data_IF_362750009561
#
_entry.id   IF_362750009561
#
_cell.length_a   1.000
_cell.length_b   1.000
_cell.length_c   1.000
_cell.angle_alpha   90.00
_cell.angle_beta   90.00
_cell.angle_gamma   90.00
#
_symmetry.space_group_name_H-M   'P 1'
#
loop_
_entity.id
_entity.type
_entity.pdbx_description
1 polymer ?
2 non-polymer ?
3 water ?
#
# COMPACT_ATOMS: atom_id res chain seq x y z
N UNK A 4 -13.73 -18.75 -1.43
CA UNK A 4 -12.71 -19.44 -0.62
C UNK A 4 -11.34 -19.44 -1.31
N UNK A 5 -10.34 -19.34 -0.54
CA UNK A 5 -9.01 -19.22 -1.11
C UNK A 5 -8.35 -20.59 -1.22
N UNK A 6 -7.48 -20.77 -2.21
CA UNK A 6 -6.83 -22.07 -2.37
C UNK A 6 -6.05 -22.45 -1.14
N UNK A 7 -5.91 -23.75 -0.94
CA UNK A 7 -5.21 -24.30 0.20
C UNK A 7 -4.18 -25.31 -0.28
N UNK A 8 -3.19 -25.55 0.58
CA UNK A 8 -2.21 -26.61 0.43
C UNK A 8 -2.02 -27.25 1.79
N UNK A 9 -1.45 -28.39 1.78
CA UNK A 9 -1.17 -29.00 3.07
C UNK A 9 0.27 -28.80 3.45
N UNK A 10 0.59 -28.72 4.75
CA UNK A 10 -0.40 -28.68 5.84
C UNK A 10 -1.04 -27.32 5.93
N UNK A 11 -2.27 -27.24 6.45
CA UNK A 11 -2.95 -25.97 6.62
C UNK A 11 -2.64 -25.31 7.95
N UNK A 12 -1.94 -26.02 8.84
CA UNK A 12 -1.60 -25.49 10.15
C UNK A 12 -0.18 -25.93 10.46
N UNK A 13 0.59 -25.04 11.09
CA UNK A 13 1.97 -25.34 11.38
C UNK A 13 2.54 -24.31 12.34
N UNK A 14 3.49 -24.75 13.17
CA UNK A 14 4.23 -23.86 14.04
C UNK A 14 5.09 -22.89 13.23
N UNK A 15 5.42 -21.73 13.79
CA UNK A 15 6.31 -20.79 13.10
C UNK A 15 7.59 -21.48 12.64
N UNK A 16 8.10 -21.03 11.49
CA UNK A 16 9.33 -21.55 10.92
C UNK A 16 10.26 -20.42 10.54
N UNK A 17 11.42 -20.79 10.05
CA UNK A 17 12.50 -19.90 9.69
C UNK A 17 12.96 -20.25 8.28
N UNK A 18 13.12 -19.29 7.40
CA UNK A 18 13.66 -19.60 6.07
C UNK A 18 15.16 -19.81 6.18
N UNK A 19 15.70 -20.53 5.20
CA UNK A 19 17.15 -20.73 5.13
C UNK A 19 17.73 -19.66 4.22
N UNK A 20 17.98 -18.49 4.81
CA UNK A 20 18.47 -17.33 4.07
C UNK A 20 19.98 -17.42 3.96
N UNK A 21 20.48 -17.20 2.76
CA UNK A 21 21.91 -17.10 2.50
C UNK A 21 22.26 -15.68 2.08
N UNK A 22 22.22 -14.76 3.03
CA UNK A 22 22.52 -13.37 2.71
C UNK A 22 23.99 -13.20 2.30
N UNK A 23 24.20 -12.38 1.28
CA UNK A 23 25.50 -12.05 0.71
C UNK A 23 25.85 -10.58 1.03
N UNK A 24 27.07 -10.17 0.64
CA UNK A 24 27.52 -8.80 0.89
C UNK A 24 26.69 -7.78 0.14
N UNK A 25 26.36 -8.07 -1.13
CA UNK A 25 25.62 -7.14 -1.96
C UNK A 25 24.12 -7.13 -1.67
N UNK A 26 23.63 -7.99 -0.79
CA UNK A 26 22.20 -8.13 -0.59
C UNK A 26 21.68 -7.11 0.42
N UNK A 27 20.51 -6.54 0.13
CA UNK A 27 19.78 -5.72 1.08
C UNK A 27 18.41 -6.33 1.32
N UNK A 28 18.02 -6.36 2.58
CA UNK A 28 16.69 -6.81 2.95
C UNK A 28 15.72 -5.66 2.65
N UNK A 29 14.71 -5.94 1.83
CA UNK A 29 13.72 -4.93 1.45
C UNK A 29 12.64 -4.84 2.51
N UNK A 30 12.04 -5.97 2.84
CA UNK A 30 11.11 -6.10 3.93
C UNK A 30 11.37 -7.46 4.54
N UNK A 31 11.12 -7.55 5.84
CA UNK A 31 11.49 -8.70 6.63
C UNK A 31 10.38 -9.01 7.61
N UNK A 32 10.01 -10.30 7.72
CA UNK A 32 8.98 -10.76 8.65
C UNK A 32 7.66 -10.01 8.48
N UNK A 33 7.31 -9.69 7.24
CA UNK A 33 6.04 -9.03 6.98
C UNK A 33 4.92 -10.06 7.06
N UNK A 34 3.94 -9.82 7.95
CA UNK A 34 2.92 -10.81 8.24
C UNK A 34 1.79 -10.71 7.23
N UNK A 35 1.25 -11.87 6.85
CA UNK A 35 0.11 -11.97 5.97
C UNK A 35 -0.83 -12.99 6.58
N UNK A 36 -2.09 -12.66 6.84
CA UNK A 36 -2.92 -13.48 7.75
C UNK A 36 -3.60 -14.66 7.06
N UNK A 37 -2.81 -15.61 6.58
CA UNK A 37 -3.38 -16.80 5.97
C UNK A 37 -2.29 -17.86 5.96
N UNK A 38 -2.66 -19.14 5.96
CA UNK A 38 -1.64 -20.19 6.03
C UNK A 38 -0.68 -20.09 4.86
N UNK A 39 0.52 -20.64 5.07
CA UNK A 39 1.58 -20.59 4.08
C UNK A 39 1.13 -21.11 2.72
N UNK A 40 0.50 -22.30 2.71
CA UNK A 40 0.06 -22.87 1.44
C UNK A 40 -0.90 -21.99 0.67
N UNK A 41 -1.73 -21.22 1.39
CA UNK A 41 -2.66 -20.30 0.72
C UNK A 41 -1.90 -19.15 0.07
N UNK A 42 -0.97 -18.55 0.80
CA UNK A 42 -0.24 -17.41 0.25
C UNK A 42 0.60 -17.85 -0.95
N UNK A 43 1.22 -19.02 -0.85
CA UNK A 43 2.00 -19.53 -1.98
C UNK A 43 1.11 -19.68 -3.21
N UNK A 44 -0.12 -20.18 -3.01
CA UNK A 44 -1.03 -20.33 -4.14
C UNK A 44 -1.48 -18.99 -4.69
N UNK A 45 -1.59 -17.96 -3.83
CA UNK A 45 -2.01 -16.65 -4.31
C UNK A 45 -0.97 -16.04 -5.26
N UNK A 46 0.31 -16.10 -4.87
CA UNK A 46 1.37 -15.48 -5.67
C UNK A 46 1.77 -16.35 -6.87
N UNK A 47 1.74 -17.67 -6.69
CA UNK A 47 2.46 -18.56 -7.59
C UNK A 47 1.64 -19.71 -8.13
N UNK A 48 0.40 -19.89 -7.67
CA UNK A 48 -0.45 -21.01 -8.07
C UNK A 48 -1.05 -20.88 -9.46
N UNK A 49 -1.78 -21.93 -9.86
CA UNK A 49 -2.22 -22.04 -11.25
C UNK A 49 -3.27 -20.99 -11.63
N UNK A 50 -4.02 -20.46 -10.69
CA UNK A 50 -4.82 -19.29 -11.00
C UNK A 50 -3.93 -18.06 -10.86
N UNK A 51 -3.45 -17.54 -11.99
CA UNK A 51 -2.49 -16.45 -11.99
C UNK A 51 -3.15 -15.08 -11.91
N UNK A 52 -4.47 -15.02 -11.74
CA UNK A 52 -5.14 -13.72 -11.64
C UNK A 52 -4.67 -12.95 -10.41
N UNK A 53 -4.39 -13.66 -9.31
CA UNK A 53 -3.95 -12.96 -8.11
C UNK A 53 -2.60 -12.30 -8.31
N UNK A 54 -1.63 -13.00 -8.93
CA UNK A 54 -0.36 -12.32 -9.21
C UNK A 54 -0.56 -11.17 -10.19
N UNK A 55 -1.44 -11.36 -11.16
CA UNK A 55 -1.80 -10.25 -12.06
C UNK A 55 -2.30 -9.05 -11.29
N UNK A 56 -3.15 -9.28 -10.28
CA UNK A 56 -3.61 -8.15 -9.46
C UNK A 56 -2.46 -7.51 -8.69
N UNK A 57 -1.53 -8.33 -8.20
CA UNK A 57 -0.40 -7.78 -7.45
C UNK A 57 0.38 -6.79 -8.31
N UNK A 58 0.65 -7.15 -9.57
CA UNK A 58 1.45 -6.28 -10.41
C UNK A 58 0.66 -5.03 -10.80
N UNK A 59 -0.57 -5.21 -11.27
CA UNK A 59 -1.35 -4.06 -11.73
C UNK A 59 -1.88 -3.21 -10.58
N UNK A 60 -1.65 -3.63 -9.34
CA UNK A 60 -1.99 -2.76 -8.21
C UNK A 60 -1.16 -1.49 -8.22
N UNK A 61 0.07 -1.57 -8.73
CA UNK A 61 0.90 -0.39 -8.94
C UNK A 61 0.48 0.28 -10.25
N UNK A 62 -0.03 1.51 -10.15
CA UNK A 62 -0.47 2.26 -11.31
C UNK A 62 0.62 2.40 -12.37
N UNK A 63 1.88 2.35 -11.95
CA UNK A 63 2.98 2.53 -12.89
C UNK A 63 3.29 1.29 -13.70
N UNK A 64 2.72 0.13 -13.35
CA UNK A 64 2.91 -1.08 -14.13
C UNK A 64 1.79 -1.17 -15.16
N UNK A 65 2.17 -1.23 -16.45
CA UNK A 65 1.24 -1.24 -17.56
C UNK A 65 1.66 -2.29 -18.57
N UNK A 66 0.74 -2.62 -19.48
CA UNK A 66 0.99 -3.61 -20.52
C UNK A 66 1.53 -4.92 -19.92
N UNK A 67 0.79 -5.42 -18.94
CA UNK A 67 1.16 -6.66 -18.24
C UNK A 67 0.62 -7.83 -19.05
N UNK A 68 1.53 -8.62 -19.64
CA UNK A 68 1.04 -9.78 -20.36
C UNK A 68 0.48 -10.82 -19.38
N UNK A 69 -0.29 -11.76 -19.92
CA UNK A 69 -0.88 -12.77 -19.05
C UNK A 69 0.21 -13.57 -18.39
N UNK A 70 0.02 -13.87 -17.10
CA UNK A 70 1.03 -14.56 -16.30
C UNK A 70 0.84 -16.05 -16.49
N UNK A 71 1.83 -16.78 -16.99
CA UNK A 71 1.72 -18.24 -17.07
C UNK A 71 1.84 -18.91 -15.72
N UNK A 72 1.34 -20.14 -15.65
CA UNK A 72 1.64 -20.95 -14.47
C UNK A 72 3.09 -21.42 -14.49
N UNK A 73 3.57 -21.88 -13.35
CA UNK A 73 4.90 -22.48 -13.28
C UNK A 73 4.92 -23.82 -14.00
N UNK A 74 5.94 -24.02 -14.81
CA UNK A 74 6.17 -25.30 -15.46
C UNK A 74 7.56 -25.79 -15.08
N UNK A 75 7.79 -27.11 -14.99
CA UNK A 75 6.89 -28.24 -15.27
C UNK A 75 5.69 -28.24 -14.33
N UNK A 76 5.89 -27.86 -13.08
CA UNK A 76 4.78 -27.61 -12.18
C UNK A 76 5.28 -26.71 -11.05
N UNK A 77 4.37 -26.42 -10.11
CA UNK A 77 4.70 -25.59 -8.95
C UNK A 77 5.47 -26.46 -7.97
N UNK A 78 6.79 -26.51 -8.15
CA UNK A 78 7.64 -27.38 -7.36
C UNK A 78 9.08 -26.90 -7.54
N UNK A 79 9.97 -27.36 -6.67
CA UNK A 79 11.37 -26.98 -6.80
C UNK A 79 11.87 -27.34 -8.19
N UNK A 80 12.57 -26.41 -8.84
CA UNK A 80 12.96 -26.55 -10.22
C UNK A 80 12.00 -25.95 -11.23
N UNK A 81 10.76 -25.63 -10.83
CA UNK A 81 9.82 -25.00 -11.73
C UNK A 81 10.17 -23.55 -11.99
N UNK A 82 9.69 -23.04 -13.13
CA UNK A 82 9.98 -21.66 -13.50
C UNK A 82 8.90 -21.12 -14.44
N UNK A 83 8.91 -19.80 -14.60
CA UNK A 83 8.02 -19.13 -15.53
C UNK A 83 8.62 -17.79 -15.90
N UNK A 84 8.11 -17.20 -16.97
CA UNK A 84 8.64 -15.99 -17.54
C UNK A 84 7.47 -15.10 -17.95
N UNK A 85 7.54 -13.81 -17.65
CA UNK A 85 6.57 -12.85 -18.16
C UNK A 85 7.21 -11.46 -18.19
N UNK A 86 6.48 -10.51 -18.77
CA UNK A 86 6.98 -9.18 -19.04
C UNK A 86 5.90 -8.16 -18.74
N UNK A 87 6.34 -6.94 -18.44
CA UNK A 87 5.43 -5.81 -18.38
C UNK A 87 6.29 -4.55 -18.49
N UNK A 88 5.64 -3.39 -18.40
CA UNK A 88 6.30 -2.11 -18.53
C UNK A 88 6.10 -1.32 -17.24
N UNK A 89 7.17 -0.71 -16.74
CA UNK A 89 7.12 0.08 -15.52
C UNK A 89 7.38 1.54 -15.84
N UNK A 90 6.43 2.41 -15.49
CA UNK A 90 6.65 3.84 -15.61
C UNK A 90 7.57 4.31 -14.49
N UNK A 91 8.50 5.18 -14.85
CA UNK A 91 9.54 5.69 -13.97
C UNK A 91 9.42 7.22 -13.85
N UNK A 92 10.32 7.78 -13.07
CA UNK A 92 10.44 9.22 -12.94
C UNK A 92 11.40 9.69 -14.03
N UNK A 93 10.88 10.45 -14.99
CA UNK A 93 11.70 10.86 -16.13
C UNK A 93 12.68 12.00 -15.81
N UNK A 94 12.69 12.53 -14.58
CA UNK A 94 13.69 13.54 -14.26
C UNK A 94 14.98 12.91 -13.79
N UNK A 95 14.93 11.73 -13.16
CA UNK A 95 16.14 10.99 -12.83
C UNK A 95 16.47 9.89 -13.82
N UNK A 96 15.57 9.54 -14.73
CA UNK A 96 15.87 8.52 -15.73
C UNK A 96 14.96 8.54 -16.93
N UNK A 97 14.81 7.38 -17.58
CA UNK A 97 13.88 7.27 -18.72
C UNK A 97 12.44 7.22 -18.23
N UNK A 98 11.52 7.55 -19.13
CA UNK A 98 10.13 7.64 -18.72
C UNK A 98 9.53 6.29 -18.34
N UNK A 99 10.06 5.19 -18.88
CA UNK A 99 9.56 3.88 -18.50
C UNK A 99 10.61 2.85 -18.91
N UNK A 100 10.42 1.61 -18.46
CA UNK A 100 11.28 0.52 -18.88
C UNK A 100 10.48 -0.76 -18.98
N UNK A 101 10.79 -1.55 -20.01
CA UNK A 101 10.35 -2.95 -20.03
C UNK A 101 10.96 -3.66 -18.84
N UNK A 102 10.20 -4.62 -18.31
CA UNK A 102 10.68 -5.51 -17.25
C UNK A 102 10.48 -6.94 -17.72
N UNK A 103 11.57 -7.67 -17.87
CA UNK A 103 11.52 -9.07 -18.26
C UNK A 103 11.83 -9.88 -17.01
N UNK A 104 10.81 -10.57 -16.50
CA UNK A 104 10.89 -11.28 -15.22
C UNK A 104 10.95 -12.78 -15.45
N UNK A 105 11.92 -13.43 -14.82
CA UNK A 105 11.96 -14.88 -14.68
C UNK A 105 11.83 -15.22 -13.19
N UNK A 106 10.91 -16.11 -12.86
CA UNK A 106 10.75 -16.59 -11.50
C UNK A 106 11.15 -18.06 -11.47
N UNK A 107 12.00 -18.42 -10.51
CA UNK A 107 12.42 -19.81 -10.33
C UNK A 107 12.11 -20.24 -8.90
N UNK A 108 11.46 -21.40 -8.77
CA UNK A 108 11.19 -21.98 -7.46
C UNK A 108 12.48 -22.66 -6.99
N UNK A 109 13.15 -22.04 -6.02
CA UNK A 109 14.39 -22.59 -5.51
C UNK A 109 14.17 -23.61 -4.42
N UNK A 110 13.04 -23.54 -3.75
CA UNK A 110 12.77 -24.44 -2.65
C UNK A 110 11.28 -24.35 -2.40
N UNK A 111 10.63 -25.50 -2.21
CA UNK A 111 9.21 -25.39 -1.89
C UNK A 111 8.81 -26.53 -0.96
N UNK A 112 8.61 -26.17 0.31
CA UNK A 112 8.24 -27.11 1.36
C UNK A 112 7.23 -26.38 2.23
N UNK A 113 5.95 -26.70 2.05
CA UNK A 113 4.90 -26.02 2.81
C UNK A 113 5.01 -26.34 4.30
N UNK A 114 5.78 -27.37 4.68
CA UNK A 114 6.04 -27.61 6.09
C UNK A 114 7.02 -26.61 6.67
N UNK A 115 7.75 -25.87 5.82
CA UNK A 115 8.89 -25.08 6.23
C UNK A 115 8.94 -23.71 5.56
N UNK A 116 9.39 -23.64 4.31
CA UNK A 116 9.43 -22.35 3.68
C UNK A 116 9.46 -22.51 2.17
N UNK A 117 9.15 -21.41 1.49
CA UNK A 117 9.20 -21.34 0.03
C UNK A 117 10.16 -20.23 -0.35
N UNK A 118 10.99 -20.51 -1.35
CA UNK A 118 11.89 -19.53 -1.94
C UNK A 118 11.64 -19.48 -3.45
N UNK A 119 11.15 -18.33 -3.92
CA UNK A 119 11.00 -18.06 -5.34
C UNK A 119 11.96 -16.92 -5.66
N UNK A 120 12.83 -17.14 -6.64
CA UNK A 120 13.81 -16.13 -7.00
C UNK A 120 13.38 -15.47 -8.30
N UNK A 121 13.20 -14.15 -8.26
CA UNK A 121 12.96 -13.36 -9.46
C UNK A 121 14.28 -12.85 -10.01
N UNK A 122 14.49 -13.03 -11.30
CA UNK A 122 15.59 -12.44 -12.04
C UNK A 122 14.96 -11.50 -13.05
N UNK A 123 15.31 -10.23 -13.01
CA UNK A 123 14.65 -9.24 -13.82
C UNK A 123 15.66 -8.42 -14.60
N UNK A 124 15.35 -8.20 -15.88
CA UNK A 124 16.14 -7.34 -16.74
C UNK A 124 15.31 -6.14 -17.18
N UNK A 125 15.97 -4.99 -17.23
CA UNK A 125 15.31 -3.71 -17.51
C UNK A 125 16.11 -3.08 -18.65
N UNK A 126 15.84 -3.49 -19.88
CA UNK A 126 16.70 -3.09 -21.02
C UNK A 126 16.70 -1.60 -21.29
N UNK A 127 15.67 -0.87 -20.88
CA UNK A 127 15.51 0.52 -21.26
C UNK A 127 16.20 1.50 -20.32
N UNK A 128 16.68 1.04 -19.17
CA UNK A 128 17.28 1.97 -18.21
C UNK A 128 18.74 2.17 -18.59
N UNK A 129 19.34 3.31 -18.26
CA UNK A 129 20.75 3.50 -18.55
C UNK A 129 21.55 2.38 -17.90
N UNK A 130 22.50 1.85 -18.67
CA UNK A 130 23.38 0.78 -18.19
C UNK A 130 22.61 -0.54 -18.04
N UNK A 131 21.45 -0.64 -18.69
CA UNK A 131 20.59 -1.80 -18.59
C UNK A 131 21.14 -3.03 -19.28
N UNK A 132 22.16 -2.88 -20.12
CA UNK A 132 22.81 -4.02 -20.74
C UNK A 132 23.95 -4.57 -19.90
N UNK A 133 24.10 -4.10 -18.66
CA UNK A 133 25.20 -4.52 -17.79
C UNK A 133 24.79 -5.27 -16.53
N UNK A 134 23.49 -5.44 -16.27
CA UNK A 134 23.11 -6.03 -14.99
C UNK A 134 21.76 -6.72 -15.11
N UNK A 135 21.51 -7.67 -14.22
CA UNK A 135 20.18 -8.16 -13.93
C UNK A 135 19.89 -7.98 -12.44
N UNK A 136 18.62 -7.87 -12.11
CA UNK A 136 18.19 -7.74 -10.72
C UNK A 136 17.78 -9.11 -10.20
N UNK A 137 18.30 -9.47 -9.05
CA UNK A 137 17.93 -10.70 -8.35
C UNK A 137 17.11 -10.33 -7.12
N UNK A 138 15.93 -10.93 -7.00
CA UNK A 138 15.02 -10.70 -5.87
C UNK A 138 14.57 -12.04 -5.33
N UNK A 139 14.84 -12.30 -4.05
CA UNK A 139 14.47 -13.56 -3.41
C UNK A 139 13.28 -13.30 -2.50
N UNK A 140 12.19 -14.02 -2.76
CA UNK A 140 10.94 -13.93 -2.02
C UNK A 140 10.85 -15.19 -1.19
N UNK A 141 11.02 -15.05 0.13
CA UNK A 141 10.90 -16.14 1.08
C UNK A 141 9.52 -16.06 1.73
N UNK A 142 8.83 -17.18 1.80
CA UNK A 142 7.58 -17.31 2.50
C UNK A 142 7.72 -18.41 3.53
N UNK A 143 7.27 -18.16 4.76
CA UNK A 143 7.45 -19.10 5.85
C UNK A 143 6.31 -18.89 6.83
N UNK A 144 6.19 -19.83 7.77
CA UNK A 144 5.08 -19.78 8.72
C UNK A 144 5.35 -18.72 9.76
N UNK A 145 4.37 -17.87 10.01
CA UNK A 145 4.39 -16.95 11.13
C UNK A 145 3.61 -17.49 12.31
N UNK A 146 3.24 -16.58 13.21
CA UNK A 146 2.47 -16.94 14.39
C UNK A 146 1.05 -17.33 14.02
N UNK A 147 0.53 -18.35 14.70
CA UNK A 147 -0.90 -18.66 14.65
C UNK A 147 -1.36 -19.04 13.25
N UNK A 148 -0.55 -19.83 12.54
CA UNK A 148 -0.91 -20.33 11.20
C UNK A 148 -1.05 -19.17 10.19
N UNK A 149 -0.22 -18.15 10.34
CA UNK A 149 -0.11 -17.11 9.34
C UNK A 149 1.19 -17.26 8.56
N UNK A 150 1.42 -16.32 7.65
CA UNK A 150 2.60 -16.36 6.78
C UNK A 150 3.42 -15.09 6.99
N UNK A 151 4.74 -15.26 7.08
CA UNK A 151 5.66 -14.13 7.02
C UNK A 151 6.36 -14.13 5.67
N UNK A 152 6.62 -12.94 5.16
CA UNK A 152 7.37 -12.75 3.94
C UNK A 152 8.63 -11.94 4.22
N UNK A 153 9.74 -12.34 3.61
CA UNK A 153 10.99 -11.60 3.61
C UNK A 153 11.53 -11.55 2.19
N UNK A 154 11.97 -10.37 1.76
CA UNK A 154 12.45 -10.15 0.41
C UNK A 154 13.84 -9.56 0.49
N UNK A 155 14.77 -10.16 -0.25
CA UNK A 155 16.17 -9.77 -0.27
C UNK A 155 16.54 -9.55 -1.73
N UNK A 156 17.38 -8.55 -1.99
CA UNK A 156 17.70 -8.24 -3.38
C UNK A 156 19.14 -7.80 -3.54
N UNK A 157 19.67 -8.06 -4.73
CA UNK A 157 21.02 -7.68 -5.13
C UNK A 157 21.03 -7.46 -6.64
N UNK A 158 22.04 -6.72 -7.10
CA UNK A 158 22.29 -6.53 -8.52
C UNK A 158 23.36 -7.55 -8.94
N UNK A 159 23.06 -8.31 -9.99
CA UNK A 159 24.06 -9.19 -10.62
C UNK A 159 24.67 -8.41 -11.77
N UNK A 160 25.88 -7.90 -11.57
CA UNK A 160 26.59 -7.19 -12.61
C UNK A 160 27.23 -8.18 -13.57
N UNK A 161 26.79 -8.16 -14.82
CA UNK A 161 27.43 -8.96 -15.86
C UNK A 161 28.53 -8.19 -16.58
N UNK A 162 28.55 -6.87 -16.47
CA UNK A 162 29.65 -6.04 -16.95
C UNK A 162 29.78 -4.88 -15.98
N UNK A 163 30.91 -4.17 -16.06
CA UNK A 163 31.16 -3.01 -15.23
C UNK A 163 30.27 -1.82 -15.65
N UNK A 164 30.05 -0.91 -14.70
CA UNK A 164 29.15 0.22 -14.96
C UNK A 164 29.52 1.44 -14.12
N UNK A 165 29.35 2.63 -14.71
CA UNK A 165 29.54 3.89 -14.00
C UNK A 165 28.30 4.31 -13.22
N UNK A 166 27.16 3.62 -13.41
CA UNK A 166 25.94 3.88 -12.67
C UNK A 166 25.76 2.92 -11.50
N UNK A 167 26.83 2.26 -11.07
CA UNK A 167 26.69 1.16 -10.11
C UNK A 167 25.92 1.59 -8.87
N UNK A 168 26.29 2.73 -8.28
CA UNK A 168 25.63 3.18 -7.06
C UNK A 168 24.18 3.55 -7.28
N UNK A 169 23.90 4.27 -8.37
CA UNK A 169 22.54 4.72 -8.62
C UNK A 169 21.60 3.56 -8.92
N UNK A 170 22.10 2.52 -9.57
CA UNK A 170 21.24 1.41 -9.94
C UNK A 170 20.90 0.55 -8.73
N UNK A 171 21.89 0.31 -7.86
CA UNK A 171 21.62 -0.48 -6.65
C UNK A 171 20.65 0.23 -5.73
N UNK A 172 20.76 1.55 -5.61
CA UNK A 172 19.86 2.27 -4.72
C UNK A 172 18.47 2.39 -5.33
N UNK A 173 18.38 2.87 -6.57
CA UNK A 173 17.10 2.91 -7.24
C UNK A 173 16.40 1.58 -7.20
N UNK A 174 17.17 0.48 -7.32
CA UNK A 174 16.56 -0.85 -7.33
C UNK A 174 15.98 -1.19 -5.97
N UNK A 175 16.74 -0.93 -4.90
CA UNK A 175 16.24 -1.14 -3.53
C UNK A 175 15.03 -0.24 -3.24
N UNK A 176 15.13 1.04 -3.54
CA UNK A 176 14.01 1.91 -3.22
C UNK A 176 12.80 1.59 -4.09
N UNK A 177 13.02 1.26 -5.35
CA UNK A 177 11.89 0.89 -6.18
C UNK A 177 11.20 -0.36 -5.67
N UNK A 178 11.98 -1.28 -5.09
CA UNK A 178 11.38 -2.54 -4.65
C UNK A 178 10.71 -2.41 -3.28
N UNK A 179 11.13 -1.45 -2.46
CA UNK A 179 10.32 -1.14 -1.29
C UNK A 179 8.90 -0.78 -1.70
N UNK A 180 8.77 0.06 -2.74
CA UNK A 180 7.46 0.40 -3.26
C UNK A 180 6.71 -0.85 -3.75
N UNK A 181 7.35 -1.67 -4.59
CA UNK A 181 6.61 -2.77 -5.22
C UNK A 181 6.27 -3.87 -4.21
N UNK A 182 7.16 -4.15 -3.26
CA UNK A 182 6.85 -5.15 -2.25
C UNK A 182 5.74 -4.65 -1.32
N UNK A 183 5.73 -3.35 -1.01
CA UNK A 183 4.63 -2.86 -0.19
C UNK A 183 3.30 -3.03 -0.90
N UNK A 184 3.26 -2.87 -2.22
CA UNK A 184 2.02 -3.12 -2.98
C UNK A 184 1.65 -4.58 -2.98
N UNK A 185 2.64 -5.46 -3.17
CA UNK A 185 2.40 -6.89 -3.15
C UNK A 185 1.84 -7.33 -1.80
N UNK A 186 2.44 -6.86 -0.71
CA UNK A 186 1.93 -7.21 0.62
C UNK A 186 0.51 -6.69 0.80
N UNK A 187 0.25 -5.45 0.38
CA UNK A 187 -1.09 -4.87 0.54
C UNK A 187 -2.12 -5.60 -0.31
N UNK A 188 -1.75 -5.95 -1.55
CA UNK A 188 -2.70 -6.65 -2.42
C UNK A 188 -3.01 -8.04 -1.87
N UNK A 189 -2.02 -8.73 -1.31
CA UNK A 189 -2.25 -10.02 -0.66
C UNK A 189 -3.16 -9.88 0.55
N UNK A 190 -2.90 -8.87 1.39
CA UNK A 190 -3.77 -8.65 2.55
C UNK A 190 -5.19 -8.29 2.11
N UNK A 191 -5.32 -7.56 1.01
CA UNK A 191 -6.64 -7.24 0.48
C UNK A 191 -7.37 -8.48 -0.04
N UNK A 192 -6.68 -9.35 -0.78
CA UNK A 192 -7.31 -10.55 -1.30
C UNK A 192 -7.82 -11.42 -0.16
N UNK A 193 -7.04 -11.50 0.92
CA UNK A 193 -7.44 -12.30 2.08
C UNK A 193 -8.61 -11.63 2.82
N UNK A 194 -8.53 -10.32 3.03
CA UNK A 194 -9.65 -9.68 3.75
C UNK A 194 -10.90 -9.61 2.89
N UNK A 195 -10.77 -9.55 1.55
CA UNK A 195 -11.97 -9.54 0.71
C UNK A 195 -12.64 -10.90 0.62
N UNK A 196 -11.89 -11.99 0.79
CA UNK A 196 -12.53 -13.30 0.75
C UNK A 196 -13.27 -13.63 2.02
N UNK A 197 -13.00 -12.88 3.09
CA UNK A 197 -13.48 -13.15 4.43
C UNK A 197 -14.64 -12.27 4.82
N UNK A 198 -14.94 -11.21 4.07
CA UNK A 198 -15.91 -10.23 4.52
C UNK A 198 -16.69 -9.69 3.32
N UNK A 199 -17.84 -9.07 3.63
CA UNK A 199 -18.63 -8.40 2.60
C UNK A 199 -18.09 -7.00 2.36
N UNK A 200 -18.04 -6.61 1.09
CA UNK A 200 -17.63 -5.27 0.71
C UNK A 200 -18.68 -4.26 1.18
N UNK A 201 -18.33 -3.30 2.03
CA UNK A 201 -19.36 -2.43 2.63
C UNK A 201 -19.66 -1.16 1.86
N UNK A 202 -18.95 -0.88 0.75
CA UNK A 202 -19.21 0.29 -0.08
C UNK A 202 -19.12 -0.11 -1.56
N UNK A 203 -19.51 0.83 -2.42
CA UNK A 203 -19.51 0.65 -3.89
C UNK A 203 -20.58 -0.34 -4.35
N UNK B 2 -5.44 24.31 -11.00
CA UNK B 2 -4.95 23.34 -11.99
C UNK B 2 -3.64 23.73 -12.68
N UNK B 3 -3.28 25.01 -12.65
CA UNK B 3 -2.05 25.51 -13.29
C UNK B 3 -0.84 25.45 -12.36
N UNK B 4 -0.99 25.90 -11.11
CA UNK B 4 0.11 25.94 -10.16
C UNK B 4 -0.31 25.26 -8.87
N UNK B 5 0.65 24.54 -8.23
CA UNK B 5 0.26 23.92 -6.97
C UNK B 5 0.76 24.73 -5.76
N UNK B 6 0.02 24.73 -4.65
CA UNK B 6 0.50 25.40 -3.44
C UNK B 6 1.82 24.80 -2.97
N UNK B 7 2.61 25.61 -2.27
CA UNK B 7 3.93 25.20 -1.80
C UNK B 7 4.09 25.55 -0.33
N UNK B 8 5.00 24.87 0.34
CA UNK B 8 5.48 25.23 1.67
C UNK B 8 6.98 24.97 1.72
N UNK B 9 7.66 25.59 2.68
CA UNK B 9 9.09 25.31 2.82
C UNK B 9 9.36 24.43 4.03
N UNK B 10 10.42 23.62 3.99
CA UNK B 10 11.25 23.46 2.79
C UNK B 10 10.56 22.67 1.68
N UNK B 11 10.96 22.92 0.45
CA UNK B 11 10.47 22.20 -0.71
C UNK B 11 11.29 20.96 -1.02
N UNK B 12 12.38 20.76 -0.30
CA UNK B 12 13.25 19.62 -0.52
C UNK B 12 13.70 19.12 0.85
N UNK B 13 13.79 17.80 1.01
CA UNK B 13 14.19 17.25 2.30
C UNK B 13 14.50 15.78 2.14
N UNK B 14 15.44 15.30 2.96
CA UNK B 14 15.75 13.87 2.99
C UNK B 14 14.52 13.08 3.49
N UNK B 15 14.44 11.80 3.13
CA UNK B 15 13.32 10.98 3.57
C UNK B 15 13.19 10.99 5.09
N UNK B 16 11.94 10.99 5.57
CA UNK B 16 11.65 10.91 7.01
C UNK B 16 10.62 9.80 7.23
N UNK B 17 10.44 9.41 8.49
CA UNK B 17 9.41 8.44 8.78
C UNK B 17 8.79 8.79 10.12
N UNK B 18 7.47 8.79 10.23
CA UNK B 18 6.82 9.11 11.50
C UNK B 18 6.82 7.93 12.48
N UNK B 19 6.51 8.27 13.73
CA UNK B 19 6.20 7.32 14.78
C UNK B 19 4.72 7.04 14.66
N UNK B 20 4.38 5.99 13.92
CA UNK B 20 2.99 5.67 13.64
C UNK B 20 2.27 5.03 14.82
N UNK B 21 3.01 4.68 15.87
CA UNK B 21 2.47 4.20 17.14
C UNK B 21 1.30 3.24 16.94
N UNK B 22 1.57 2.14 16.24
CA UNK B 22 0.52 1.14 16.05
C UNK B 22 0.29 0.35 17.33
N UNK B 23 -0.98 0.20 17.71
CA UNK B 23 -1.40 -0.58 18.88
C UNK B 23 -2.18 -1.81 18.42
N UNK B 24 -2.61 -2.63 19.38
CA UNK B 24 -3.27 -3.89 19.04
C UNK B 24 -4.61 -3.67 18.34
N UNK B 25 -5.36 -2.63 18.71
CA UNK B 25 -6.65 -2.34 18.09
C UNK B 25 -6.53 -1.64 16.73
N UNK B 26 -5.33 -1.27 16.30
CA UNK B 26 -5.10 -0.52 15.08
C UNK B 26 -4.96 -1.43 13.87
N UNK B 27 -5.46 -0.97 12.72
CA UNK B 27 -5.25 -1.58 11.42
C UNK B 27 -4.65 -0.59 10.44
N UNK B 28 -3.70 -1.06 9.63
CA UNK B 28 -3.15 -0.27 8.54
C UNK B 28 -4.16 -0.27 7.41
N UNK B 29 -4.50 0.93 6.92
CA UNK B 29 -5.38 1.02 5.76
C UNK B 29 -4.50 0.93 4.52
N UNK B 30 -3.58 1.88 4.39
CA UNK B 30 -2.57 1.88 3.34
C UNK B 30 -1.30 2.41 3.97
N UNK B 31 -0.15 1.98 3.45
CA UNK B 31 1.09 2.30 4.11
C UNK B 31 2.14 2.67 3.07
N UNK B 32 2.90 3.72 3.36
CA UNK B 32 4.01 4.12 2.49
C UNK B 32 3.56 4.35 1.06
N UNK B 33 2.36 4.91 0.88
CA UNK B 33 1.89 5.23 -0.47
C UNK B 33 2.60 6.47 -0.98
N UNK B 34 3.24 6.37 -2.14
CA UNK B 34 4.02 7.49 -2.67
C UNK B 34 3.15 8.46 -3.45
N UNK B 35 3.43 9.76 -3.26
CA UNK B 35 2.73 10.83 -3.95
C UNK B 35 3.83 11.72 -4.49
N UNK B 36 3.90 11.96 -5.80
CA UNK B 36 5.13 12.55 -6.38
C UNK B 36 5.15 14.08 -6.31
N UNK B 37 5.20 14.61 -5.09
CA UNK B 37 5.25 16.04 -4.86
C UNK B 37 5.78 16.30 -3.46
N UNK B 38 6.41 17.46 -3.23
CA UNK B 38 7.01 17.73 -1.92
C UNK B 38 5.96 17.69 -0.80
N UNK B 39 6.44 17.45 0.42
CA UNK B 39 5.52 17.29 1.56
C UNK B 39 4.60 18.50 1.73
N UNK B 40 5.15 19.72 1.70
CA UNK B 40 4.33 20.90 1.87
C UNK B 40 3.26 21.05 0.80
N UNK B 41 3.55 20.55 -0.41
CA UNK B 41 2.56 20.62 -1.49
C UNK B 41 1.38 19.70 -1.20
N UNK B 42 1.67 18.45 -0.81
CA UNK B 42 0.61 17.48 -0.55
C UNK B 42 -0.21 17.91 0.66
N UNK B 43 0.46 18.42 1.70
CA UNK B 43 -0.24 18.93 2.88
C UNK B 43 -1.21 20.03 2.48
N UNK B 44 -0.80 20.93 1.58
CA UNK B 44 -1.68 22.01 1.17
C UNK B 44 -2.86 21.48 0.37
N UNK B 45 -2.65 20.45 -0.43
CA UNK B 45 -3.73 19.90 -1.22
C UNK B 45 -4.83 19.33 -0.34
N UNK B 46 -4.45 18.54 0.66
CA UNK B 46 -5.45 17.87 1.50
C UNK B 46 -6.03 18.78 2.56
N UNK B 47 -5.23 19.70 3.11
CA UNK B 47 -5.58 20.40 4.34
C UNK B 47 -5.43 21.92 4.23
N UNK B 48 -4.97 22.45 3.08
CA UNK B 48 -4.76 23.88 2.97
C UNK B 48 -6.06 24.65 2.83
N UNK B 49 -5.94 25.97 2.93
CA UNK B 49 -7.12 26.83 3.05
C UNK B 49 -7.90 26.89 1.74
N UNK B 50 -7.29 26.54 0.62
CA UNK B 50 -8.06 26.28 -0.59
C UNK B 50 -8.56 24.84 -0.51
N UNK B 51 -9.77 24.67 -0.04
CA UNK B 51 -10.35 23.36 0.22
C UNK B 51 -10.97 22.72 -1.02
N UNK B 52 -10.78 23.32 -2.18
CA UNK B 52 -11.36 22.71 -3.37
C UNK B 52 -10.71 21.36 -3.67
N UNK B 53 -9.41 21.22 -3.39
CA UNK B 53 -8.75 19.96 -3.67
C UNK B 53 -9.28 18.84 -2.79
N UNK B 54 -9.47 19.10 -1.49
CA UNK B 54 -10.03 18.06 -0.62
C UNK B 54 -11.47 17.74 -1.00
N UNK B 55 -12.23 18.75 -1.41
CA UNK B 55 -13.59 18.48 -1.92
C UNK B 55 -13.52 17.55 -3.12
N UNK B 56 -12.58 17.78 -4.02
CA UNK B 56 -12.44 16.88 -5.17
C UNK B 56 -12.06 15.48 -4.73
N UNK B 57 -11.20 15.36 -3.70
CA UNK B 57 -10.80 14.06 -3.16
C UNK B 57 -12.02 13.30 -2.64
N UNK B 58 -12.92 14.00 -1.95
CA UNK B 58 -14.07 13.32 -1.36
C UNK B 58 -15.05 12.88 -2.45
N UNK B 59 -15.32 13.76 -3.42
CA UNK B 59 -16.30 13.43 -4.45
C UNK B 59 -15.74 12.51 -5.53
N UNK B 60 -14.44 12.24 -5.52
CA UNK B 60 -13.89 11.22 -6.43
C UNK B 60 -14.40 9.83 -6.06
N UNK B 61 -14.74 9.62 -4.79
CA UNK B 61 -15.33 8.38 -4.29
C UNK B 61 -16.81 8.36 -4.69
N UNK B 62 -17.18 7.45 -5.59
CA UNK B 62 -18.57 7.37 -6.08
C UNK B 62 -19.58 7.14 -4.97
N UNK B 63 -19.16 6.61 -3.81
CA UNK B 63 -20.06 6.35 -2.69
C UNK B 63 -20.40 7.59 -1.86
N UNK B 64 -19.69 8.70 -2.06
CA UNK B 64 -19.91 9.93 -1.31
C UNK B 64 -20.87 10.86 -2.04
N UNK B 65 -21.89 11.32 -1.32
CA UNK B 65 -22.89 12.24 -1.87
C UNK B 65 -23.12 13.36 -0.86
N UNK B 66 -23.78 14.42 -1.33
CA UNK B 66 -24.10 15.59 -0.52
C UNK B 66 -22.84 16.12 0.17
N UNK B 67 -21.79 16.37 -0.60
CA UNK B 67 -20.53 16.83 -0.05
C UNK B 67 -20.60 18.34 0.09
N UNK B 68 -20.73 18.80 1.32
CA UNK B 68 -20.80 20.22 1.63
C UNK B 68 -19.47 20.90 1.37
N UNK B 69 -19.48 22.23 1.37
CA UNK B 69 -18.24 22.96 1.23
C UNK B 69 -17.35 22.63 2.41
N UNK B 70 -16.06 22.45 2.16
CA UNK B 70 -15.10 22.11 3.20
C UNK B 70 -14.52 23.41 3.76
N UNK B 71 -14.63 23.65 5.05
CA UNK B 71 -13.93 24.79 5.65
C UNK B 71 -12.44 24.54 5.77
N UNK B 72 -11.69 25.64 5.93
CA UNK B 72 -10.29 25.58 6.30
C UNK B 72 -10.13 25.22 7.78
N UNK B 73 -8.90 24.84 8.16
CA UNK B 73 -8.59 24.59 9.56
C UNK B 73 -8.59 25.89 10.36
N UNK B 74 -9.22 25.87 11.52
CA UNK B 74 -9.18 27.04 12.39
C UNK B 74 -8.58 26.64 13.74
N UNK B 75 -7.85 27.55 14.40
CA UNK B 75 -7.61 28.95 14.03
C UNK B 75 -6.85 29.09 12.71
N UNK B 76 -5.91 28.19 12.47
CA UNK B 76 -5.25 28.08 11.17
C UNK B 76 -4.63 26.70 11.08
N UNK B 77 -3.94 26.48 9.97
CA UNK B 77 -3.28 25.21 9.67
C UNK B 77 -2.00 25.10 10.50
N UNK B 78 -2.15 24.55 11.71
CA UNK B 78 -1.04 24.39 12.64
C UNK B 78 -1.50 23.38 13.67
N UNK B 79 -0.56 22.85 14.44
CA UNK B 79 -0.92 21.93 15.49
C UNK B 79 -1.91 22.59 16.45
N UNK B 80 -2.98 21.88 16.78
CA UNK B 80 -4.09 22.44 17.52
C UNK B 80 -5.23 22.95 16.65
N UNK B 81 -5.01 23.15 15.36
CA UNK B 81 -6.10 23.54 14.47
C UNK B 81 -7.04 22.39 14.21
N UNK B 82 -8.28 22.70 13.86
CA UNK B 82 -9.25 21.64 13.55
C UNK B 82 -10.32 22.18 12.62
N UNK B 83 -11.11 21.26 12.07
CA UNK B 83 -12.26 21.64 11.25
C UNK B 83 -13.29 20.52 11.29
N UNK B 84 -14.50 20.86 10.86
CA UNK B 84 -15.64 19.96 10.95
C UNK B 84 -16.37 20.04 9.61
N UNK B 85 -16.72 18.90 9.02
CA UNK B 85 -17.58 18.86 7.85
C UNK B 85 -18.32 17.53 7.79
N UNK B 86 -19.27 17.43 6.87
CA UNK B 86 -20.21 16.32 6.81
C UNK B 86 -20.49 15.97 5.35
N UNK B 87 -20.81 14.70 5.12
CA UNK B 87 -21.36 14.24 3.85
C UNK B 87 -22.05 12.91 4.11
N UNK B 88 -22.58 12.31 3.05
CA UNK B 88 -23.30 11.06 3.19
C UNK B 88 -22.58 10.00 2.38
N UNK B 89 -22.43 8.82 2.96
CA UNK B 89 -21.78 7.71 2.27
C UNK B 89 -22.83 6.64 2.03
N UNK B 90 -23.00 6.28 0.75
CA UNK B 90 -23.87 5.16 0.40
C UNK B 90 -23.18 3.84 0.74
N UNK B 91 -23.95 2.87 1.20
CA UNK B 91 -23.38 1.62 1.66
C UNK B 91 -23.76 0.50 0.70
N UNK B 92 -22.99 -0.59 0.75
CA UNK B 92 -23.24 -1.71 -0.15
C UNK B 92 -23.97 -2.86 0.56
N UNK B 93 -23.23 -3.90 0.92
CA UNK B 93 -23.79 -5.06 1.60
C UNK B 93 -24.10 -4.67 3.04
N UNK B 94 -25.07 -3.78 3.21
CA UNK B 94 -25.39 -3.25 4.52
C UNK B 94 -26.35 -4.15 5.30
N UNK B 95 -26.21 -4.11 6.63
CA UNK B 95 -27.10 -4.78 7.56
C UNK B 95 -28.24 -3.88 7.99
N UNK B 96 -28.27 -2.64 7.50
CA UNK B 96 -29.24 -1.65 7.89
C UNK B 96 -29.57 -0.76 6.71
N UNK B 97 -29.46 0.55 6.89
CA UNK B 97 -29.85 1.48 5.82
C UNK B 97 -28.86 1.48 4.66
N UNK B 98 -29.36 1.97 3.53
CA UNK B 98 -28.59 2.06 2.29
C UNK B 98 -27.49 3.12 2.33
N UNK B 99 -27.54 4.05 3.30
CA UNK B 99 -26.54 5.09 3.41
C UNK B 99 -26.47 5.56 4.85
N UNK B 100 -25.42 6.33 5.17
CA UNK B 100 -25.26 6.90 6.50
C UNK B 100 -24.67 8.30 6.39
N UNK B 101 -25.19 9.20 7.22
CA UNK B 101 -24.50 10.46 7.44
C UNK B 101 -23.13 10.19 8.04
N UNK B 102 -22.15 10.99 7.63
CA UNK B 102 -20.78 10.95 8.16
C UNK B 102 -20.45 12.33 8.71
N UNK B 103 -20.19 12.42 10.00
CA UNK B 103 -19.83 13.66 10.67
C UNK B 103 -18.34 13.59 10.96
N UNK B 104 -17.56 14.43 10.28
CA UNK B 104 -16.10 14.36 10.33
C UNK B 104 -15.53 15.53 11.10
N UNK B 105 -14.65 15.23 12.03
CA UNK B 105 -13.79 16.23 12.64
C UNK B 105 -12.35 15.86 12.31
N UNK B 106 -11.59 16.83 11.81
CA UNK B 106 -10.16 16.66 11.57
C UNK B 106 -9.37 17.55 12.52
N UNK B 107 -8.36 16.98 13.18
CA UNK B 107 -7.47 17.71 14.08
C UNK B 107 -6.02 17.51 13.66
N UNK B 108 -5.27 18.61 13.58
CA UNK B 108 -3.84 18.54 13.29
C UNK B 108 -3.13 18.21 14.60
N UNK B 109 -2.63 16.99 14.73
CA UNK B 109 -1.92 16.59 15.94
C UNK B 109 -0.46 16.98 15.89
N UNK B 110 0.08 17.18 14.70
CA UNK B 110 1.49 17.52 14.54
C UNK B 110 1.64 18.08 13.14
N UNK B 111 2.36 19.18 13.00
CA UNK B 111 2.61 19.72 11.67
C UNK B 111 3.98 20.33 11.63
N UNK B 112 4.90 19.65 10.94
CA UNK B 112 6.27 20.13 10.79
C UNK B 112 6.73 19.67 9.40
N UNK B 113 6.76 20.58 8.44
CA UNK B 113 7.15 20.21 7.08
C UNK B 113 8.61 19.75 6.99
N UNK B 114 9.42 19.99 8.03
CA UNK B 114 10.73 19.37 8.09
C UNK B 114 10.69 17.90 8.49
N UNK B 115 9.52 17.40 8.92
CA UNK B 115 9.47 16.06 9.50
C UNK B 115 8.25 15.29 8.99
N UNK B 116 7.09 15.52 9.61
CA UNK B 116 5.87 14.88 9.16
C UNK B 116 4.66 15.68 9.66
N UNK B 117 3.52 15.37 9.07
CA UNK B 117 2.24 15.95 9.43
C UNK B 117 1.35 14.80 9.88
N UNK B 118 0.59 15.00 10.97
CA UNK B 118 -0.39 14.02 11.42
C UNK B 118 -1.74 14.71 11.56
N UNK B 119 -2.71 14.30 10.74
CA UNK B 119 -4.09 14.76 10.89
C UNK B 119 -4.94 13.57 11.29
N UNK B 120 -5.66 13.69 12.40
CA UNK B 120 -6.54 12.64 12.92
C UNK B 120 -7.98 12.99 12.58
N UNK B 121 -8.64 12.10 11.84
CA UNK B 121 -10.07 12.23 11.54
C UNK B 121 -10.84 11.40 12.56
N UNK B 122 -11.85 12.01 13.17
CA UNK B 122 -12.84 11.34 13.99
C UNK B 122 -14.18 11.46 13.28
N UNK B 123 -14.81 10.32 13.00
CA UNK B 123 -16.00 10.26 12.17
C UNK B 123 -17.11 9.51 12.89
N UNK B 124 -18.30 10.06 12.85
CA UNK B 124 -19.47 9.41 13.39
C UNK B 124 -20.40 9.09 12.25
N UNK B 125 -21.01 7.92 12.34
CA UNK B 125 -21.88 7.39 11.30
C UNK B 125 -23.16 7.00 12.02
N UNK B 126 -24.04 7.96 12.29
CA UNK B 126 -25.17 7.69 13.19
C UNK B 126 -26.15 6.67 12.65
N UNK B 127 -26.23 6.51 11.33
CA UNK B 127 -27.34 5.78 10.74
C UNK B 127 -27.09 4.30 10.60
N UNK B 128 -25.87 3.83 10.83
CA UNK B 128 -25.52 2.44 10.61
C UNK B 128 -25.94 1.68 11.86
N UNK B 129 -26.23 0.38 11.78
CA UNK B 129 -26.55 -0.36 13.00
C UNK B 129 -25.45 -0.19 14.04
N UNK B 130 -25.86 0.07 15.28
CA UNK B 130 -24.93 0.24 16.38
C UNK B 130 -24.15 1.54 16.29
N UNK B 131 -24.61 2.50 15.48
CA UNK B 131 -23.88 3.74 15.26
C UNK B 131 -23.86 4.69 16.45
N UNK B 132 -24.70 4.49 17.45
CA UNK B 132 -24.64 5.32 18.64
C UNK B 132 -23.65 4.80 19.68
N UNK B 133 -22.83 3.80 19.31
CA UNK B 133 -21.89 3.14 20.20
C UNK B 133 -20.43 3.35 19.81
N UNK B 134 -20.13 3.99 18.69
CA UNK B 134 -18.74 4.12 18.27
C UNK B 134 -18.54 5.37 17.44
N UNK B 135 -17.29 5.84 17.44
CA UNK B 135 -16.78 6.75 16.44
C UNK B 135 -15.56 6.09 15.79
N UNK B 136 -15.30 6.46 14.54
CA UNK B 136 -14.15 5.95 13.80
C UNK B 136 -12.99 6.95 13.94
N UNK B 137 -11.83 6.44 14.32
CA UNK B 137 -10.61 7.25 14.35
C UNK B 137 -9.67 6.82 13.22
N UNK B 138 -9.24 7.77 12.39
CA UNK B 138 -8.34 7.50 11.28
C UNK B 138 -7.21 8.50 11.30
N UNK B 139 -5.96 8.02 11.34
CA UNK B 139 -4.79 8.88 11.39
C UNK B 139 -4.11 8.92 10.03
N UNK B 140 -3.97 10.11 9.47
CA UNK B 140 -3.32 10.33 8.18
C UNK B 140 -1.93 10.88 8.46
N UNK B 141 -0.89 10.10 8.15
CA UNK B 141 0.49 10.54 8.26
C UNK B 141 1.03 10.91 6.88
N UNK B 142 1.67 12.08 6.77
CA UNK B 142 2.35 12.50 5.55
C UNK B 142 3.80 12.82 5.92
N UNK B 143 4.74 12.29 5.14
CA UNK B 143 6.15 12.44 5.44
C UNK B 143 6.95 12.37 4.13
N UNK B 144 8.25 12.69 4.23
CA UNK B 144 9.11 12.76 3.04
C UNK B 144 9.50 11.37 2.55
N UNK B 145 9.29 11.14 1.27
CA UNK B 145 9.79 9.96 0.60
C UNK B 145 11.05 10.27 -0.17
N UNK B 146 11.39 9.36 -1.08
CA UNK B 146 12.61 9.51 -1.86
C UNK B 146 12.46 10.63 -2.90
N UNK B 147 13.55 11.36 -3.14
CA UNK B 147 13.56 12.35 -4.23
C UNK B 147 12.52 13.44 -4.02
N UNK B 148 12.41 13.93 -2.79
CA UNK B 148 11.53 15.05 -2.51
C UNK B 148 10.06 14.74 -2.85
N UNK B 149 9.65 13.48 -2.66
CA UNK B 149 8.25 13.11 -2.80
C UNK B 149 7.63 12.94 -1.42
N UNK B 150 6.38 12.53 -1.39
CA UNK B 150 5.61 12.38 -0.15
C UNK B 150 5.12 10.94 -0.04
N UNK B 151 5.27 10.36 1.15
CA UNK B 151 4.65 9.08 1.49
C UNK B 151 3.47 9.33 2.42
N UNK B 152 2.41 8.55 2.26
CA UNK B 152 1.25 8.64 3.13
C UNK B 152 1.01 7.30 3.81
N UNK B 153 0.61 7.34 5.08
CA UNK B 153 0.21 6.11 5.75
C UNK B 153 -1.06 6.43 6.51
N UNK B 154 -2.04 5.54 6.45
CA UNK B 154 -3.30 5.73 7.13
C UNK B 154 -3.55 4.51 8.00
N UNK B 155 -3.86 4.78 9.26
CA UNK B 155 -4.09 3.80 10.32
C UNK B 155 -5.43 4.14 10.96
N UNK B 156 -6.20 3.13 11.34
CA UNK B 156 -7.54 3.37 11.84
C UNK B 156 -7.90 2.38 12.93
N UNK B 157 -8.78 2.81 13.83
CA UNK B 157 -9.35 1.97 14.88
C UNK B 157 -10.74 2.49 15.19
N UNK B 158 -11.54 1.66 15.86
CA UNK B 158 -12.85 2.08 16.34
C UNK B 158 -12.72 2.50 17.80
N UNK B 159 -13.22 3.69 18.11
CA UNK B 159 -13.39 4.10 19.50
C UNK B 159 -14.79 3.70 19.91
N UNK B 160 -14.91 2.62 20.68
CA UNK B 160 -16.20 2.20 21.20
C UNK B 160 -16.56 3.03 22.43
N UNK B 161 -17.64 3.81 22.35
CA UNK B 161 -18.11 4.57 23.50
C UNK B 161 -19.16 3.83 24.33
N UNK B 162 -19.77 2.77 23.80
CA UNK B 162 -20.70 1.91 24.52
C UNK B 162 -20.46 0.48 24.08
N UNK B 163 -21.10 -0.47 24.77
CA UNK B 163 -21.00 -1.87 24.39
C UNK B 163 -21.65 -2.10 23.04
N UNK B 164 -21.15 -3.10 22.31
CA UNK B 164 -21.74 -3.41 21.00
C UNK B 164 -21.53 -4.88 20.67
N UNK B 165 -22.57 -5.50 20.14
CA UNK B 165 -22.43 -6.89 19.71
C UNK B 165 -22.04 -7.04 18.25
N UNK B 166 -22.05 -5.97 17.44
CA UNK B 166 -21.56 -6.03 16.07
C UNK B 166 -20.11 -5.62 15.99
N UNK B 167 -19.39 -5.68 17.11
CA UNK B 167 -18.06 -5.11 17.17
C UNK B 167 -17.17 -5.65 16.06
N UNK B 168 -17.20 -6.95 15.82
CA UNK B 168 -16.31 -7.52 14.82
C UNK B 168 -16.59 -7.01 13.43
N UNK B 169 -17.87 -6.99 13.04
CA UNK B 169 -18.19 -6.59 11.67
C UNK B 169 -17.93 -5.12 11.43
N UNK B 170 -18.12 -4.28 12.45
CA UNK B 170 -17.93 -2.86 12.26
C UNK B 170 -16.45 -2.53 12.10
N UNK B 171 -15.61 -3.18 12.90
CA UNK B 171 -14.17 -2.94 12.79
C UNK B 171 -13.66 -3.37 11.41
N UNK B 172 -14.19 -4.47 10.86
CA UNK B 172 -13.81 -4.93 9.53
C UNK B 172 -14.46 -4.11 8.42
N UNK B 173 -15.76 -3.87 8.50
CA UNK B 173 -16.38 -3.01 7.52
C UNK B 173 -15.67 -1.68 7.39
N UNK B 174 -15.18 -1.14 8.51
CA UNK B 174 -14.52 0.15 8.51
C UNK B 174 -13.19 0.10 7.78
N UNK B 175 -12.38 -0.93 8.05
CA UNK B 175 -11.12 -1.10 7.34
C UNK B 175 -11.35 -1.23 5.84
N UNK B 176 -12.31 -2.09 5.46
CA UNK B 176 -12.57 -2.33 4.05
C UNK B 176 -13.10 -1.08 3.35
N UNK B 177 -14.00 -0.35 4.00
CA UNK B 177 -14.52 0.87 3.39
C UNK B 177 -13.45 1.93 3.23
N UNK B 178 -12.52 2.01 4.19
CA UNK B 178 -11.48 3.04 4.11
C UNK B 178 -10.37 2.67 3.14
N UNK B 179 -10.12 1.39 2.93
CA UNK B 179 -9.21 1.02 1.85
C UNK B 179 -9.69 1.60 0.52
N UNK B 180 -10.99 1.47 0.28
CA UNK B 180 -11.60 2.02 -0.93
C UNK B 180 -11.43 3.53 -0.98
N UNK B 181 -11.79 4.23 0.11
CA UNK B 181 -11.80 5.69 0.06
C UNK B 181 -10.38 6.26 -0.01
N UNK B 182 -9.41 5.61 0.65
CA UNK B 182 -8.02 6.06 0.54
C UNK B 182 -7.47 5.83 -0.86
N UNK B 183 -7.84 4.74 -1.52
CA UNK B 183 -7.36 4.56 -2.90
C UNK B 183 -7.92 5.65 -3.81
N UNK B 184 -9.17 6.06 -3.58
CA UNK B 184 -9.74 7.17 -4.35
C UNK B 184 -9.03 8.48 -4.06
N UNK B 185 -8.72 8.73 -2.78
CA UNK B 185 -7.99 9.94 -2.42
C UNK B 185 -6.62 9.97 -3.08
N UNK B 186 -5.89 8.84 -3.04
CA UNK B 186 -4.58 8.80 -3.68
C UNK B 186 -4.69 9.02 -5.18
N UNK B 187 -5.68 8.40 -5.83
CA UNK B 187 -5.78 8.58 -7.27
C UNK B 187 -6.12 10.04 -7.63
N UNK B 188 -6.96 10.71 -6.83
CA UNK B 188 -7.24 12.12 -7.09
C UNK B 188 -6.01 12.99 -6.87
N UNK B 189 -5.24 12.74 -5.80
CA UNK B 189 -4.03 13.52 -5.54
C UNK B 189 -3.01 13.34 -6.66
N UNK B 190 -2.79 12.08 -7.08
CA UNK B 190 -1.88 11.82 -8.21
C UNK B 190 -2.40 12.47 -9.48
N UNK B 191 -3.72 12.54 -9.62
CA UNK B 191 -4.34 13.23 -10.76
C UNK B 191 -4.02 14.71 -10.73
N UNK B 192 -4.19 15.34 -9.57
CA UNK B 192 -3.97 16.78 -9.42
C UNK B 192 -2.52 17.14 -9.68
N UNK B 193 -1.58 16.32 -9.18
CA UNK B 193 -0.17 16.63 -9.35
C UNK B 193 0.27 16.45 -10.80
N UNK B 194 -0.16 15.37 -11.46
CA UNK B 194 0.31 15.19 -12.85
C UNK B 194 -0.31 16.22 -13.78
N UNK B 195 -1.49 16.75 -13.45
CA UNK B 195 -2.10 17.78 -14.27
C UNK B 195 -1.41 19.13 -14.11
N UNK B 196 -0.71 19.35 -13.00
CA UNK B 196 0.04 20.59 -12.83
C UNK B 196 1.34 20.56 -13.62
X LIG C 1 13.80 -0.60 -12.73
X LIG C 1 14.43 -0.91 -11.34
X LIG C 1 15.08 -2.29 -11.37
X LIG C 1 13.98 -3.40 -11.47
X LIG C 1 12.92 -3.27 -10.33
X LIG C 1 11.82 -4.39 -10.44
X LIG C 1 11.18 -4.42 -11.83
X LIG C 1 12.47 -5.78 -10.12
X LIG C 1 11.40 -6.87 -9.98
X LIG C 1 10.50 -6.51 -8.81
X LIG C 1 9.56 -7.54 -8.67
X LIG C 1 9.76 -5.21 -9.18
X LIG C 1 10.73 -4.11 -9.46
X LIG C 1 10.53 -2.96 -8.89
X LIG C 1 11.33 -1.73 -9.14
X LIG C 1 12.27 -1.89 -10.33
X LIG C 1 13.37 -0.86 -10.18
X LIG C 1 12.90 0.61 -10.21
X LIG C 1 14.24 1.36 -10.34
X LIG C 1 15.29 0.30 -10.88
X LIG C 1 16.21 0.91 -11.98
X LIG C 1 17.19 -0.14 -12.43
X LIG C 1 16.96 2.14 -11.41
X LIG C 1 17.63 2.94 -12.54
X LIG C 1 18.24 4.22 -11.94
X LIG C 1 18.46 5.33 -13.00
X LIG C 1 19.17 4.75 -14.24
X LIG C 1 17.14 5.94 -13.41
X LIG C 1 19.22 6.38 -12.46
X LIG C 1 13.00 -1.11 -12.90
X LIG C 1 13.53 0.34 -12.79
X LIG C 1 14.39 -0.80 -13.47
X LIG C 1 15.63 -2.43 -10.58
X LIG C 1 15.68 -2.38 -12.12
X LIG C 1 14.37 -4.29 -11.46
X LIG C 1 13.57 -3.34 -12.34
X LIG C 1 13.38 -3.37 -9.48
X LIG C 1 10.40 -4.98 -11.87
X LIG C 1 10.93 -3.53 -12.13
X LIG C 1 11.81 -4.78 -12.49
X LIG C 1 13.00 -5.71 -9.31
X LIG C 1 13.10 -6.01 -10.82
X LIG C 1 11.82 -7.74 -9.85
X LIG C 1 10.88 -6.95 -10.80
X LIG C 1 11.01 -6.38 -8.00
X LIG C 1 9.95 -8.25 -8.93
X LIG C 1 9.19 -4.93 -8.44
X LIG C 1 9.15 -5.33 -9.94
X LIG C 1 9.84 -2.86 -8.28
X LIG C 1 11.84 -1.54 -8.33
X LIG C 1 10.73 -0.98 -9.27
X LIG C 1 11.76 -1.75 -11.14
X LIG C 1 13.80 -1.01 -9.33
X LIG C 1 12.40 0.87 -9.42
X LIG C 1 12.33 0.79 -10.97
X LIG C 1 14.51 1.70 -9.48
X LIG C 1 14.16 2.12 -10.91
X LIG C 1 15.85 0.01 -10.14
X LIG C 1 15.67 1.21 -12.73
X LIG C 1 16.80 -0.75 -13.08
X LIG C 1 17.95 0.26 -12.87
X LIG C 1 17.51 -0.68 -11.70
X LIG C 1 16.34 2.72 -10.94
X LIG C 1 17.61 1.86 -10.76
X LIG C 1 18.32 2.40 -12.96
X LIG C 1 17.02 3.16 -13.26
X LIG C 1 17.69 4.55 -11.20
X LIG C 1 19.10 4.02 -11.52
X LIG C 1 18.64 4.04 -14.63
X LIG C 1 19.31 5.42 -14.93
X LIG C 1 20.03 4.36 -14.02
X LIG C 1 16.53 5.28 -13.78
X LIG C 1 16.69 6.40 -12.69
X LIG C 1 17.29 6.58 -14.12
X LIG C 1 19.57 6.09 -11.74
X LIG D 1 -19.28 3.74 7.21
X LIG D 1 -17.97 3.02 7.58
X LIG D 1 -17.27 3.71 8.78
X LIG D 1 -16.78 5.10 8.39
X LIG D 1 -15.84 5.07 7.17
X LIG D 1 -15.34 6.52 6.78
X LIG D 1 -16.54 7.48 6.63
X LIG D 1 -14.34 7.06 7.82
X LIG D 1 -13.70 8.37 7.34
X LIG D 1 -12.89 8.03 6.05
X LIG D 1 -12.22 9.18 5.65
X LIG D 1 -13.87 7.64 4.98
X LIG D 1 -14.66 6.45 5.43
X LIG D 1 -14.90 5.54 4.55
X LIG D 1 -15.53 4.24 4.84
X LIG D 1 -16.52 4.39 5.95
X LIG D 1 -16.97 3.03 6.36
X LIG D 1 -17.78 2.24 5.32
X LIG D 1 -18.26 1.07 6.12
X LIG D 1 -18.17 1.49 7.64
X LIG D 1 -19.40 0.94 8.41
X LIG D 1 -19.47 1.51 9.83
X LIG D 1 -19.23 -0.61 8.42
X LIG D 1 -20.23 -1.36 9.28
X LIG D 1 -21.51 -1.54 8.52
X LIG D 1 -22.24 -2.90 8.81
X LIG D 1 -22.16 -3.33 10.26
X LIG D 1 -23.71 -2.72 8.39
X LIG D 1 -21.75 -3.88 8.01
X LIG D 1 -19.14 4.50 6.63
X LIG D 1 -19.88 3.14 6.74
X LIG D 1 -19.74 4.09 7.98
X LIG D 1 -16.55 3.17 9.11
X LIG D 1 -17.89 3.77 9.53
X LIG D 1 -16.33 5.54 9.14
X LIG D 1 -17.56 5.66 8.22
X LIG D 1 -15.07 4.52 7.42
X LIG D 1 -16.33 8.27 6.12
X LIG D 1 -17.30 7.05 6.21
X LIG D 1 -16.82 7.80 7.51
X LIG D 1 -13.65 6.39 8.01
X LIG D 1 -14.80 7.19 8.66
X LIG D 1 -13.13 8.76 8.02
X LIG D 1 -14.38 9.03 7.15
X LIG D 1 -12.26 7.31 6.22
X LIG D 1 -12.26 9.73 6.30
X LIG D 1 -13.40 7.40 4.17
X LIG D 1 -14.47 8.36 4.73
X LIG D 1 -14.67 5.68 3.67
X LIG D 1 -14.83 3.61 5.08
X LIG D 1 -15.96 3.90 4.03
X LIG D 1 -17.26 4.93 5.64
X LIG D 1 -16.18 2.51 6.58
X LIG D 1 -17.26 1.99 4.54
X LIG D 1 -18.52 2.77 4.98
X LIG D 1 -17.72 0.28 5.95
X LIG D 1 -19.16 0.82 5.86
X LIG D 1 -17.38 1.09 8.02
X LIG D 1 -20.21 1.14 7.93
X LIG D 1 -19.59 2.48 9.84
X LIG D 1 -20.23 1.16 10.33
X LIG D 1 -18.68 1.32 10.35
X LIG D 1 -19.28 -0.94 7.51
X LIG D 1 -18.33 -0.83 8.70
X LIG D 1 -19.85 -2.22 9.53
X LIG D 1 -20.39 -0.92 10.13
X LIG D 1 -22.11 -0.79 8.69
X LIG D 1 -21.34 -1.49 7.57
X LIG D 1 -22.57 -2.67 10.84
X LIG D 1 -22.63 -4.16 10.41
X LIG D 1 -21.25 -3.44 10.56
X LIG D 1 -23.80 -2.53 7.45
X LIG D 1 -24.25 -3.50 8.59
X LIG D 1 -24.09 -1.97 8.87
X LIG D 1 -22.04 -3.76 7.23
#
# INVERSE_FOLDING_TARGET
GPMTLPKMEPSSHAPTEPDIQKDKDDSIIRENENIPAPLGTVVQLLFGSNTEYMQKVITRDKNNVNVETIPKFTPSLVEGGSRHYEYTKKLNNSIGPKQTKCLLTESIEHMDINNYVLVTQTTKTPDVPSGSNFAVESKIFLFWGQHDTTNMTVITKINWTSKSFLKGAIEKGSVEGQKVSVDYMLSELRDIISRAKSKKPVK
GPMTLPKMEPSSHAPTEPDIQKDKDDSIIRENENIPAPLGTVVQLLFGSNTEYMQKVITRDKNNVNVETIPKFTPSLVEGGSRHYEYTKKLNNSIGPKQTKCLLTESIEHMDINNYVLVTQTTKTPDVPSGSNFAVESKIFLFWGQHDTTNMTVITKINWTSKSFLKGAIEKGSVEGQKVSVDYMLSELRDIISRAKSKKPVK
HC3 C18 C13 C12 C11 C9 C10 C19 C1 C2 C3 O1 C4 C5 C6 C7 C8 C14 C15 C16 C17 C20 C21 C22 C23 C24 C25 C26 C27 O2 H181 H182 H183 H121 H122 H111 H112 H9 H191 H192 H193 H11 H12 H21 H22 H3 HO1 H41 H42 H6 H71 H72 H8 H14 H151 H152 H161 H162 H17 H20 H211 H212 H213 H221 H222 H231 H232 H241 H242 H261 H262 H263 H271 H272 H273 HO2
HC3 C18 C13 C12 C11 C9 C10 C19 C1 C2 C3 O1 C4 C5 C6 C7 C8 C14 C15 C16 C17 C20 C21 C22 C23 C24 C25 C26 C27 O2 H181 H182 H183 H121 H122 H111 H112 H9 H191 H192 H193 H11 H12 H21 H22 H3 HO1 H41 H42 H6 H71 H72 H8 H14 H151 H152 H161 H162 H17 H20 H211 H212 H213 H221 H222 H231 H232 H241 H242 H261 H262 H263 H271 H272 H273 HO2
#
